data_IF_026134940938
#
_entry.id   IF_026134940938
#
_cell.length_a   1.000
_cell.length_b   1.000
_cell.length_c   1.000
_cell.angle_alpha   90.00
_cell.angle_beta   90.00
_cell.angle_gamma   90.00
#
_symmetry.space_group_name_H-M   'P 1'
#
loop_
_entity.id
_entity.type
_entity.pdbx_description
1 polymer ?
#
# COMPACT_ATOMS: atom_id res chain seq x y z
N UNK A 1 5.25 15.94 33.42
CA UNK A 1 5.22 14.91 32.48
C UNK A 1 5.92 16.32 31.07
N UNK A 2 7.20 16.48 30.70
CA UNK A 2 7.15 17.01 29.73
C UNK A 2 7.30 16.85 28.47
N UNK A 3 6.42 17.06 27.54
CA UNK A 3 6.42 16.37 26.08
C UNK A 3 7.94 16.39 25.09
N UNK A 4 7.92 15.15 24.77
CA UNK A 4 8.95 14.86 23.79
C UNK A 4 9.34 16.13 22.99
N UNK A 5 10.69 16.21 23.13
CA UNK A 5 11.24 17.24 22.11
C UNK A 5 10.44 17.27 21.07
N UNK A 6 9.64 17.95 20.00
CA UNK A 6 9.29 17.60 18.49
C UNK A 6 10.57 17.51 18.15
N UNK A 7 10.78 16.21 18.07
CA UNK A 7 11.88 15.57 16.65
C UNK A 7 11.37 16.81 15.44
N UNK A 8 12.46 16.83 15.06
CA UNK A 8 12.33 18.41 13.83
C UNK A 8 11.48 17.57 12.65
N UNK A 9 10.29 17.96 12.21
CA UNK A 9 9.51 16.90 11.31
C UNK A 9 10.45 17.23 9.80
N UNK A 10 11.06 15.84 9.33
CA UNK A 10 11.24 16.02 8.37
C UNK A 10 10.38 15.74 7.05
N UNK A 11 9.88 16.46 6.29
CA UNK A 11 8.92 15.87 5.01
C UNK A 11 9.51 16.90 3.91
N UNK A 12 10.00 15.45 3.35
CA UNK A 12 9.84 15.82 1.66
C UNK A 12 8.25 16.22 1.44
N UNK A 13 8.37 17.23 0.71
CA UNK A 13 6.91 17.61 -0.28
C UNK A 13 7.67 17.03 -1.39
N UNK A 14 6.42 16.08 -1.97
CA UNK A 14 6.45 15.18 -3.51
C UNK A 14 6.89 16.73 -4.52
N UNK A 15 8.15 16.43 -5.38
CA UNK A 15 8.62 17.23 -6.47
C UNK A 15 7.10 18.13 -7.10
N UNK A 16 7.18 19.19 -7.05
CA UNK A 16 6.22 19.57 -7.41
C UNK A 16 7.31 20.09 -9.03
N UNK A 17 5.96 21.05 -9.82
CA UNK A 17 6.84 21.79 -10.96
C UNK A 17 8.07 22.40 -10.91
N UNK A 18 8.39 22.26 -9.78
CA UNK A 18 9.78 23.02 -9.44
C UNK A 18 10.70 22.04 -9.35
N UNK A 19 10.87 20.93 -9.36
CA UNK A 19 11.96 19.71 -9.21
C UNK A 19 12.23 19.23 -7.73
N UNK A 20 13.18 17.98 -7.39
CA UNK A 20 13.11 17.41 -6.26
C UNK A 20 13.92 18.58 -5.07
N UNK A 21 12.82 18.67 -3.82
CA UNK A 21 13.79 19.38 -2.45
C UNK A 21 13.14 18.72 -1.69
N UNK A 22 13.94 18.99 -0.60
CA UNK A 22 14.31 18.24 0.59
C UNK A 22 13.75 19.54 1.71
N UNK A 23 12.53 19.50 2.44
CA UNK A 23 12.14 20.40 3.44
C UNK A 23 12.49 20.16 4.97
N UNK A 24 12.88 20.95 5.81
CA UNK A 24 12.47 20.52 7.14
C UNK A 24 12.04 21.60 8.19
N UNK A 25 11.02 21.21 8.76
CA UNK A 25 10.19 22.41 9.74
C UNK A 25 10.46 21.59 11.10
N UNK A 26 10.47 22.70 12.21
CA UNK A 26 9.84 22.59 14.04
C UNK A 26 8.21 23.18 13.66
N UNK A 27 7.54 23.17 12.48
CA UNK A 27 6.67 23.96 12.64
C UNK A 27 6.10 25.56 12.45
N UNK A 28 7.07 26.41 12.87
CA UNK A 28 7.84 27.65 12.96
C UNK A 28 8.55 28.37 11.88
N UNK A 29 9.50 28.04 11.85
CA UNK A 29 10.71 27.66 10.12
C UNK A 29 10.71 26.40 9.55
N UNK A 30 10.65 26.70 8.24
CA UNK A 30 10.97 26.08 7.13
C UNK A 30 12.30 25.88 6.39
N UNK A 31 13.26 25.11 6.30
CA UNK A 31 14.27 25.11 5.66
C UNK A 31 14.12 24.13 4.19
N UNK A 32 14.73 24.55 3.12
CA UNK A 32 14.85 23.59 2.05
C UNK A 32 16.38 23.84 1.50
N UNK A 33 16.63 22.77 0.82
CA UNK A 33 17.88 22.61 -0.04
C UNK A 33 18.11 23.53 -1.17
N UNK A 34 17.04 23.94 -1.68
CA UNK A 34 16.70 25.13 -2.23
C UNK A 34 17.56 24.45 -4.11
N UNK A 35 17.44 23.22 -4.27
CA UNK A 35 18.11 22.96 -5.62
C UNK A 35 17.95 23.51 -6.66
N UNK A 36 18.99 24.04 -7.09
CA UNK A 36 19.20 24.05 -8.62
C UNK A 36 19.46 22.99 -9.42
N UNK A 37 19.62 22.70 -10.82
CA UNK A 37 19.33 21.71 -11.76
C UNK A 37 20.75 21.29 -11.69
N UNK A 38 21.90 21.91 -11.58
CA UNK A 38 23.05 21.40 -11.08
C UNK A 38 23.66 21.05 -10.02
N UNK A 39 22.92 21.51 -8.96
CA UNK A 39 23.11 21.31 -7.26
C UNK A 39 22.47 19.76 -7.30
N UNK A 40 21.41 19.62 -8.01
CA UNK A 40 20.52 18.49 -7.98
C UNK A 40 21.38 17.10 -8.73
N UNK A 41 22.08 17.35 -9.51
CA UNK A 41 22.87 16.53 -10.54
C UNK A 41 24.08 16.42 -9.94
N UNK A 42 24.98 17.23 -9.00
CA UNK A 42 26.20 16.87 -8.12
C UNK A 42 26.08 15.85 -6.99
N UNK A 43 24.14 16.52 -6.40
CA UNK A 43 23.57 15.29 -5.17
C UNK A 43 23.71 13.56 -5.76
N UNK A 44 22.77 13.58 -6.94
CA UNK A 44 22.87 12.41 -7.88
C UNK A 44 23.96 11.98 -7.67
N UNK A 45 25.00 12.29 -8.59
CA UNK A 45 26.55 11.70 -8.54
C UNK A 45 27.32 11.29 -7.35
N UNK A 46 27.18 12.27 -6.04
CA UNK A 46 27.46 11.72 -4.42
C UNK A 46 26.85 10.32 -4.35
N UNK A 47 25.51 10.20 -4.70
CA UNK A 47 24.78 8.81 -4.83
C UNK A 47 25.04 7.97 -5.32
N UNK A 48 25.97 8.17 -6.33
CA UNK A 48 26.41 6.89 -7.89
C UNK A 48 25.13 6.83 -8.19
N UNK A 49 24.26 7.90 -8.37
CA UNK A 49 23.04 7.72 -9.49
C UNK A 49 23.19 8.73 -10.83
N UNK A 50 22.37 8.03 -11.87
CA UNK A 50 22.21 9.05 -12.80
C UNK A 50 21.76 9.91 -13.03
N UNK A 51 21.68 11.31 -13.77
CA UNK A 51 20.58 12.25 -13.85
C UNK A 51 19.30 11.91 -14.05
N UNK A 52 18.65 10.83 -14.71
CA UNK A 52 17.69 10.41 -14.87
C UNK A 52 17.04 9.97 -13.54
N UNK A 53 17.84 9.44 -12.97
CA UNK A 53 17.25 8.39 -11.72
C UNK A 53 16.72 9.10 -10.80
N UNK A 54 15.48 8.55 -9.94
CA UNK A 54 14.79 9.08 -8.69
C UNK A 54 15.85 8.94 -7.66
N UNK A 55 16.10 10.32 -6.51
CA UNK A 55 16.61 10.17 -5.36
C UNK A 55 15.49 9.90 -4.13
N UNK A 56 14.37 9.92 -4.53
CA UNK A 56 13.22 9.91 -3.52
C UNK A 56 13.32 8.65 -3.06
N UNK A 57 13.27 7.76 -3.66
CA UNK A 57 13.84 6.00 -2.81
C UNK A 57 14.46 6.49 -1.51
N UNK A 58 15.70 6.78 -1.77
CA UNK A 58 16.86 6.68 -1.05
C UNK A 58 16.52 7.49 0.05
N UNK A 59 16.01 8.65 -0.11
CA UNK A 59 15.79 9.50 1.01
C UNK A 59 14.46 8.80 1.85
N UNK A 60 13.34 7.84 1.13
CA UNK A 60 12.17 7.72 2.07
C UNK A 60 12.98 6.53 2.89
N UNK A 61 14.13 5.29 2.05
CA UNK A 61 14.67 4.16 3.34
C UNK A 61 15.13 5.13 4.44
N UNK A 62 16.16 6.34 4.17
CA UNK A 62 16.84 6.89 5.33
C UNK A 62 15.55 7.13 6.22
N UNK A 63 14.85 7.59 6.04
CA UNK A 63 13.57 8.10 6.93
C UNK A 63 12.96 7.29 7.50
N UNK A 64 12.58 5.95 7.05
CA UNK A 64 12.04 5.04 7.30
C UNK A 64 13.07 3.71 8.37
N UNK A 65 14.43 4.19 8.08
CA UNK A 65 15.67 3.36 9.12
C UNK A 65 15.52 4.01 10.19
N UNK A 66 15.20 5.44 10.06
CA UNK A 66 15.50 6.75 11.14
C UNK A 66 16.99 6.84 11.64
N UNK A 67 17.42 7.12 9.84
CA UNK A 67 18.76 7.09 9.19
C UNK A 67 19.48 8.78 9.21
N UNK A 68 18.46 9.59 9.23
CA UNK A 68 18.66 11.41 8.89
C UNK A 68 18.74 11.88 10.02
N UNK A 69 19.74 12.83 10.28
CA UNK A 69 20.49 13.77 11.16
C UNK A 69 20.23 15.08 10.55
N UNK A 70 19.59 15.76 11.81
CA UNK A 70 19.24 17.24 11.71
C UNK A 70 20.16 17.95 11.85
N UNK A 71 20.98 19.19 11.65
CA UNK A 71 21.73 19.83 12.85
C UNK A 71 21.38 21.36 12.19
N UNK A 72 21.33 22.36 13.27
CA UNK A 72 20.94 23.70 13.16
C UNK A 72 21.95 24.41 14.11
N UNK A 73 22.92 25.52 13.07
CA UNK A 73 23.46 26.01 13.87
C UNK A 73 22.85 27.59 13.62
N UNK A 74 23.89 28.29 14.28
CA UNK A 74 23.36 29.95 14.40
C UNK A 74 22.71 31.04 12.88
N UNK A 75 23.21 30.23 11.92
CA UNK A 75 22.84 30.33 10.22
C UNK A 75 22.88 29.07 9.50
N UNK A 76 23.36 27.97 9.76
CA UNK A 76 23.28 26.98 8.72
C UNK A 76 22.83 25.97 9.42
N UNK A 77 21.70 25.18 8.30
CA UNK A 77 21.23 23.97 8.34
C UNK A 77 21.72 23.19 7.53
N UNK A 78 21.87 21.75 8.00
CA UNK A 78 21.81 20.45 7.15
C UNK A 78 21.89 19.38 7.58
N UNK A 79 21.37 18.69 6.46
CA UNK A 79 20.82 17.34 6.78
C UNK A 79 21.88 16.33 6.48
N UNK A 80 22.09 14.99 7.23
CA UNK A 80 23.32 14.22 6.81
C UNK A 80 22.29 12.96 6.26
N UNK A 81 22.27 12.31 5.28
CA UNK A 81 21.54 10.88 4.50
C UNK A 81 22.65 9.93 4.82
N UNK A 82 22.19 8.76 4.45
CA UNK A 82 22.94 7.88 4.53
C UNK A 82 23.54 7.66 2.82
N UNK A 83 24.50 7.84 2.43
CA UNK A 83 24.76 7.93 1.16
C UNK A 83 25.74 6.65 0.44
N UNK A 84 25.72 5.13 0.71
CA UNK A 84 26.27 4.25 0.40
C UNK A 84 27.46 3.78 1.58
N UNK A 85 28.71 3.86 1.20
CA UNK A 85 30.02 3.59 2.08
C UNK A 85 30.20 5.02 2.61
N UNK A 86 29.30 6.06 2.88
CA UNK A 86 29.88 7.60 3.16
C UNK A 86 28.29 8.28 3.30
N UNK A 87 28.37 8.74 4.71
CA UNK A 87 27.08 10.18 4.71
C UNK A 87 27.07 11.45 3.54
N UNK A 88 26.12 11.81 3.20
CA UNK A 88 25.73 12.78 2.11
C UNK A 88 24.95 13.78 3.10
N UNK A 89 26.21 14.90 3.17
CA UNK A 89 25.43 16.06 4.00
C UNK A 89 24.73 17.17 2.56
N UNK A 90 23.58 17.71 3.07
CA UNK A 90 22.78 18.51 2.33
C UNK A 90 22.72 19.81 3.34
N UNK A 91 23.15 21.32 2.43
CA UNK A 91 23.10 22.38 3.10
C UNK A 91 21.77 22.35 2.68
N UNK A 92 21.34 23.37 3.76
CA UNK A 92 19.65 23.93 3.88
C UNK A 92 19.78 25.40 3.92
N UNK A 93 18.66 26.13 3.51
CA UNK A 93 18.72 27.34 3.65
C UNK A 93 16.97 27.39 4.30
N UNK A 94 17.27 28.77 4.88
CA UNK A 94 15.98 29.49 5.50
C UNK A 94 14.90 29.97 4.45
N UNK A 95 13.98 29.27 4.25
CA UNK A 95 12.66 29.72 3.32
C UNK A 95 12.56 30.91 3.53
N UNK A 96 11.72 32.01 2.81
CA UNK A 96 11.48 33.20 3.39
C UNK A 96 9.84 33.53 4.23
N UNK A 97 9.46 33.84 4.90
CA UNK A 97 8.79 34.11 5.58
C UNK A 97 7.05 33.48 4.90
N UNK A 98 6.50 34.73 3.93
CA UNK A 98 5.23 34.83 3.44
C UNK A 98 5.30 33.24 2.90
N UNK A 99 6.29 32.99 2.19
CA UNK A 99 6.21 31.61 1.27
C UNK A 99 6.40 29.95 1.96
N UNK A 100 6.84 30.16 3.60
CA UNK A 100 7.16 29.17 4.65
C UNK A 100 5.59 28.91 5.03
N UNK A 101 4.99 30.02 5.75
CA UNK A 101 3.83 29.88 5.52
C UNK A 101 2.41 29.54 5.01
N UNK A 102 2.49 29.87 3.95
CA UNK A 102 1.86 29.20 3.06
C UNK A 102 2.16 27.71 2.36
N UNK A 103 3.49 27.04 2.54
CA UNK A 103 3.91 25.83 2.46
C UNK A 103 3.12 24.95 3.62
N UNK A 104 3.68 25.76 4.54
CA UNK A 104 3.28 25.14 6.25
C UNK A 104 1.90 24.87 7.02
N UNK A 105 0.78 25.94 6.13
CA UNK A 105 -0.35 25.88 5.96
C UNK A 105 -1.05 24.48 5.30
N UNK A 106 -0.12 24.14 3.85
CA UNK A 106 -0.78 23.50 3.29
C UNK A 106 0.01 22.11 3.67
N UNK A 107 0.78 21.98 4.35
CA UNK A 107 1.83 20.66 4.90
C UNK A 107 0.30 20.26 6.39
N UNK A 108 0.30 21.58 6.96
CA UNK A 108 -0.32 21.07 7.88
C UNK A 108 -2.16 20.42 7.58
N UNK A 109 -2.60 20.74 6.60
CA UNK A 109 -3.85 20.47 5.92
C UNK A 109 -3.71 18.67 5.23
N UNK A 110 -2.57 18.93 4.31
CA UNK A 110 -2.48 17.72 4.04
C UNK A 110 -2.29 16.69 5.00
N UNK A 111 -1.56 16.60 5.76
CA UNK A 111 -1.06 15.72 6.82
C UNK A 111 -2.59 15.42 7.90
N UNK A 112 -3.17 16.63 8.17
CA UNK A 112 -4.29 15.79 8.85
C UNK A 112 -5.34 14.67 7.81
N UNK A 113 -5.26 15.36 6.49
CA UNK A 113 -6.49 14.54 5.37
C UNK A 113 -5.79 13.22 5.68
N UNK A 114 -3.89 13.15 4.90
CA UNK A 114 -3.16 11.62 5.18
C UNK A 114 -3.71 11.03 6.69
N UNK A 115 -3.33 11.32 7.63
CA UNK A 115 -4.12 10.93 8.76
C UNK A 115 -5.34 10.17 8.66
N UNK A 116 -6.47 10.73 7.98
CA UNK A 116 -8.24 10.88 8.25
C UNK A 116 -8.02 9.36 7.57
N UNK A 117 -7.66 9.51 5.82
CA UNK A 117 -7.24 8.43 4.95
C UNK A 117 -6.98 7.34 5.40
N UNK A 118 -5.49 7.04 6.24
CA UNK A 118 -5.11 6.13 6.64
C UNK A 118 -5.28 5.98 7.86
N UNK A 119 -6.50 6.24 8.91
CA UNK A 119 -7.33 5.65 9.54
C UNK A 119 -8.63 5.08 9.05
N UNK A 120 -8.68 5.17 8.30
CA UNK A 120 -10.16 4.71 7.67
C UNK A 120 -9.52 3.46 6.62
N UNK A 121 -8.45 3.50 6.52
CA UNK A 121 -7.50 2.41 5.53
C UNK A 121 -7.44 1.09 6.24
N UNK A 122 -6.86 1.80 7.78
CA UNK A 122 -6.65 0.68 9.10
C UNK A 122 -7.65 0.08 9.34
N UNK A 123 -8.86 0.70 9.19
CA UNK A 123 -10.07 0.22 10.51
C UNK A 123 -10.37 -1.06 8.78
N UNK A 124 -10.65 -0.38 7.76
CA UNK A 124 -10.62 -1.31 6.58
C UNK A 124 -9.84 -3.10 6.57
N UNK A 125 -8.73 -2.84 6.88
CA UNK A 125 -7.67 -4.06 7.01
C UNK A 125 -7.88 -4.73 8.28
N UNK A 126 -8.47 -4.42 9.07
CA UNK A 126 -8.67 -4.80 10.37
C UNK A 126 -10.12 -5.52 10.38
N UNK A 127 -11.25 -5.34 9.82
CA UNK A 127 -12.23 -5.48 9.43
C UNK A 127 -12.75 -6.29 9.00
N UNK A 128 -11.41 -7.01 7.64
CA UNK A 128 -11.23 -7.68 6.72
C UNK A 128 -10.24 -9.06 7.25
N UNK A 129 -9.56 -8.72 8.08
CA UNK A 129 -8.81 -9.76 9.03
C UNK A 129 -9.29 -10.53 10.15
N UNK A 130 -10.29 -9.54 10.56
CA UNK A 130 -11.00 -10.24 11.41
C UNK A 130 -12.34 -11.11 10.92
N UNK A 131 -12.67 -11.02 9.71
CA UNK A 131 -13.85 -12.03 9.25
C UNK A 131 -13.08 -13.28 8.70
N UNK A 132 -13.75 -14.49 8.88
CA UNK A 132 -13.48 -15.85 8.42
C UNK A 132 -13.74 -16.07 6.82
N UNK A 133 -12.48 -15.72 6.05
CA UNK A 133 -12.55 -15.84 4.60
C UNK A 133 -13.79 -16.89 4.08
N UNK A 134 -14.76 -16.66 3.60
CA UNK A 134 -15.46 -17.61 2.87
C UNK A 134 -14.89 -17.42 1.48
N UNK A 135 -14.25 -18.59 1.33
CA UNK A 135 -13.89 -18.53 0.04
C UNK A 135 -14.64 -17.91 -1.36
N UNK A 136 -14.60 -17.00 -1.95
CA UNK A 136 -15.56 -16.83 -3.47
C UNK A 136 -15.09 -18.25 -4.70
N UNK A 137 -15.73 -19.36 -3.75
CA UNK A 137 -15.61 -20.84 -5.61
C UNK A 137 -15.89 -19.20 -6.79
N UNK A 138 -14.66 -19.02 -7.37
CA UNK A 138 -14.73 -19.18 -8.74
C UNK A 138 -15.83 -20.33 -9.23
N UNK A 139 -16.51 -19.76 -9.77
CA UNK A 139 -17.20 -20.19 -11.21
C UNK A 139 -17.45 -19.81 -12.31
N UNK A 140 -15.89 -20.28 -12.75
CA UNK A 140 -15.06 -20.39 -14.29
C UNK A 140 -16.05 -20.89 -15.18
N UNK A 141 -16.55 -20.53 -16.21
CA UNK A 141 -17.00 -20.70 -17.65
C UNK A 141 -16.60 -21.93 -18.17
N UNK A 142 -17.03 -23.45 -17.83
CA UNK A 142 -16.11 -24.09 -18.85
C UNK A 142 -15.55 -24.20 -20.12
N UNK A 143 -15.08 -24.01 -20.68
CA UNK A 143 -14.67 -24.21 -22.36
C UNK A 143 -14.72 -25.46 -22.17
N UNK A 144 -14.97 -26.05 -23.18
CA UNK A 144 -15.40 -27.58 -23.64
C UNK A 144 -14.58 -27.14 -25.26
N UNK A 145 -13.17 -28.15 -25.01
CA UNK A 145 -12.42 -28.56 -25.66
C UNK A 145 -11.94 -30.13 -26.35
N UNK A 146 -12.41 -31.07 -27.38
CA UNK A 146 -13.10 -32.28 -27.15
C UNK A 146 -11.12 -32.61 -27.92
N UNK A 147 -10.39 -33.66 -27.52
CA UNK A 147 -9.74 -34.56 -28.03
C UNK A 147 -9.73 -35.42 -28.07
N UNK A 148 -9.29 -36.94 -29.02
CA UNK A 148 -9.79 -38.37 -29.18
C UNK A 148 -9.11 -39.41 -28.87
N UNK A 149 -9.57 -40.15 -28.16
CA UNK A 149 -8.57 -41.41 -28.10
C UNK A 149 -7.62 -41.97 -28.81
N UNK A 150 -6.72 -43.01 -28.50
CA UNK A 150 -7.21 -44.81 -28.66
C UNK A 150 -6.65 -45.47 -27.07
N UNK A 151 -7.55 -46.24 -26.74
CA UNK A 151 -7.48 -47.56 -26.43
C UNK A 151 -6.38 -48.44 -25.90
N UNK A 152 -6.70 -48.72 -24.53
CA UNK A 152 -6.82 -50.58 -24.45
C UNK A 152 -6.47 -50.60 -22.96
N UNK A 153 -7.52 -51.57 -22.53
CA UNK A 153 -7.64 -52.17 -21.80
C UNK A 153 -8.64 -52.40 -20.35
N UNK A 154 -9.73 -52.80 -20.42
CA UNK A 154 -9.79 -54.12 -19.31
C UNK A 154 -10.98 -53.59 -18.58
N UNK A 155 -11.92 -54.54 -18.03
CA UNK A 155 -13.62 -54.04 -17.47
C UNK A 155 -13.66 -54.49 -15.87
N UNK A 156 -14.16 -53.07 -15.26
CA UNK A 156 -15.06 -53.13 -14.60
C UNK A 156 -15.60 -52.19 -13.42
N UNK A 157 -16.96 -52.28 -13.81
CA UNK A 157 -17.77 -51.57 -12.19
C UNK A 157 -18.10 -50.25 -12.62
N UNK A 158 -19.23 -50.16 -13.29
CA UNK A 158 -19.58 -48.78 -13.77
C UNK A 158 -20.48 -47.93 -13.07
N UNK A 159 -19.57 -46.63 -13.00
CA UNK A 159 -20.11 -45.44 -12.20
C UNK A 159 -21.41 -45.35 -12.42
N UNK A 160 -22.30 -45.73 -11.71
CA UNK A 160 -23.86 -44.87 -11.91
C UNK A 160 -24.08 -43.43 -11.88
N UNK A 161 -24.21 -42.57 -12.84
CA UNK A 161 -24.62 -41.23 -12.63
C UNK A 161 -25.81 -41.05 -11.39
N UNK A 162 -25.34 -40.54 -10.44
CA UNK A 162 -26.49 -40.14 -9.28
C UNK A 162 -27.81 -39.18 -10.01
N UNK A 163 -28.96 -39.68 -9.61
CA UNK A 163 -29.56 -38.94 -10.12
C UNK A 163 -29.85 -37.50 -9.30
N UNK A 164 -30.38 -36.38 -9.82
CA UNK A 164 -31.04 -34.90 -9.16
C UNK A 164 -31.44 -35.43 -7.59
N UNK A 165 -31.45 -34.94 -6.65
CA UNK A 165 -31.76 -35.09 -5.43
C UNK A 165 -31.77 -36.49 -4.66
N UNK A 166 -30.28 -37.33 -4.62
CA UNK A 166 -29.80 -38.25 -3.66
C UNK A 166 -28.89 -37.72 -3.15
N UNK A 167 -29.18 -38.02 -1.48
CA UNK A 167 -28.61 -37.09 0.06
C UNK A 167 -26.93 -37.71 -0.36
N UNK A 168 -26.05 -36.50 -0.22
CA UNK A 168 -24.58 -37.03 0.01
C UNK A 168 -24.49 -37.43 0.89
N UNK A 169 -25.09 -37.11 2.07
CA UNK A 169 -24.81 -37.80 3.27
C UNK A 169 -24.73 -39.01 3.56
N UNK A 170 -25.96 -39.81 3.21
CA UNK A 170 -26.35 -41.04 3.26
C UNK A 170 -26.91 -41.16 1.80
N UNK A 171 -26.00 -41.77 0.78
CA UNK A 171 -25.97 -42.79 -0.09
C UNK A 171 -26.90 -44.23 -0.55
N UNK A 172 -28.09 -43.83 -1.24
CA UNK A 172 -28.68 -45.20 -1.22
C UNK A 172 -30.00 -44.77 -0.46
N UNK A 173 -30.15 -43.63 0.53
CA UNK A 173 -31.34 -43.27 0.92
C UNK A 173 -32.34 -43.02 0.28
N UNK A 174 -33.47 -43.90 -0.32
CA UNK A 174 -34.81 -43.37 -1.05
C UNK A 174 -35.16 -41.95 -0.26
N UNK A 175 -35.49 -41.02 -0.88
CA UNK A 175 -36.52 -40.17 0.13
C UNK A 175 -37.73 -39.90 0.07
N UNK A 176 -38.32 -40.01 1.30
CA UNK A 176 -40.11 -40.44 1.54
C UNK A 176 -40.76 -39.35 0.40
N UNK A 177 -41.91 -40.28 -0.06
CA UNK A 177 -42.55 -40.15 -1.02
C UNK A 177 -43.75 -38.60 -0.27
N UNK A 178 -43.84 -37.24 -1.37
CA UNK A 178 -44.61 -36.73 -1.05
C UNK A 178 -46.31 -37.03 -0.42
N UNK A 179 -46.39 -36.94 0.49
CA UNK A 179 -48.57 -37.12 0.69
C UNK A 179 -48.92 -36.93 -0.40
N UNK A 180 -49.62 -37.72 -0.78
CA UNK A 180 -50.74 -37.87 -1.42
C UNK A 180 -51.73 -37.07 -0.83
N UNK A 181 -52.64 -36.19 -1.36
CA UNK A 181 -53.46 -35.38 -0.82
C UNK A 181 -54.85 -36.27 -0.90
N UNK A 182 -55.95 -36.31 0.10
CA UNK A 182 -57.04 -36.82 -0.35
C UNK A 182 -58.20 -36.46 -1.01
N UNK A 183 -58.53 -36.93 -2.19
CA UNK A 183 -59.66 -36.07 -2.86
C UNK A 183 -60.85 -36.08 -2.06
N UNK A 184 -61.53 -34.91 -2.12
CA UNK A 184 -63.10 -34.68 -1.58
C UNK A 184 -64.14 -34.75 -2.68
N UNK A 185 -65.05 -35.67 -2.55
CA UNK A 185 -66.12 -35.68 -3.83
C UNK A 185 -66.93 -34.71 -3.41
N UNK A 186 -67.17 -33.95 -4.73
CA UNK A 186 -68.08 -32.78 -4.46
C UNK A 186 -69.81 -33.44 -4.45
N UNK A 187 -70.96 -32.38 -4.06
CA UNK A 187 -71.64 -32.99 -3.88
C UNK A 187 -72.83 -33.19 -4.91
#
# INVERSE_FOLDING_TARGET
MVPPPLSSALCTLPPGPGGFNVYVTDAAELWSTCFTADSLAALKARFGLSAAEDITPRFRAACEQQAVTFTLQEDKASLTLPGGPSAVDLNLSRVPGPEAASRLQALTLSLAEQVCILKRQLAAVEVTAASPRKSPCQVGPQLFLPDPDPQRVGPGLGVRRRCPGESLINPGFKSKKPAAGVDFESP
#
